data_IF_396232383949
#
_entry.id   IF_396232383949
#
_cell.length_a   1.000
_cell.length_b   1.000
_cell.length_c   1.000
_cell.angle_alpha   90.00
_cell.angle_beta   90.00
_cell.angle_gamma   90.00
#
_symmetry.space_group_name_H-M   'P 1'
#
loop_
_entity.id
_entity.type
_entity.pdbx_description
1 polymer ?
#
# COMPACT_ATOMS: atom_id res chain seq x y z
N UNK A 1 -7.03 0.95 -10.07
CA UNK A 1 -6.63 1.15 -9.03
C UNK A 1 -8.37 1.73 -8.93
N UNK A 2 -9.10 2.44 -10.15
CA UNK A 2 -10.78 3.25 -9.81
C UNK A 2 -11.57 1.70 -10.00
N UNK A 3 -10.83 0.65 -10.88
CA UNK A 3 -12.11 -0.58 -11.00
C UNK A 3 -12.00 -0.91 -9.61
N UNK A 4 -10.88 -0.83 -8.77
CA UNK A 4 -10.72 -1.68 -7.32
C UNK A 4 -11.73 -1.16 -6.59
N UNK A 5 -11.56 0.29 -6.72
CA UNK A 5 -12.47 1.69 -5.56
C UNK A 5 -14.29 1.02 -5.76
N UNK A 6 -14.57 0.90 -7.38
CA UNK A 6 -15.86 0.07 -7.75
C UNK A 6 -15.89 -1.06 -6.62
N UNK A 7 -15.26 -2.02 -6.88
CA UNK A 7 -15.20 -3.48 -5.98
C UNK A 7 -15.68 -3.06 -4.94
N UNK A 8 -14.60 -2.47 -4.11
CA UNK A 8 -14.82 -1.93 -2.53
C UNK A 8 -16.22 -1.41 -2.38
N UNK A 9 -16.87 -0.52 -3.32
CA UNK A 9 -18.09 0.32 -3.64
C UNK A 9 -19.03 -0.80 -3.75
N UNK A 10 -19.58 -1.60 -4.21
CA UNK A 10 -20.16 -2.80 -4.77
C UNK A 10 -20.18 -4.12 -3.42
N UNK A 11 -19.24 -3.99 -2.49
CA UNK A 11 -18.97 -4.43 -1.39
C UNK A 11 -18.48 -6.12 -1.61
N UNK A 12 -18.07 -6.32 -3.06
CA UNK A 12 -17.35 -7.49 -3.16
C UNK A 12 -16.43 -7.66 -2.71
N UNK A 13 -14.87 -6.65 -2.77
CA UNK A 13 -13.73 -7.02 -1.61
C UNK A 13 -13.95 -5.91 -0.65
N UNK A 14 -13.45 -5.95 0.51
CA UNK A 14 -12.98 -4.81 1.51
C UNK A 14 -12.07 -4.19 1.90
N UNK A 15 -10.47 -4.33 1.38
CA UNK A 15 -9.60 -3.76 1.34
C UNK A 15 -8.98 -4.02 0.30
N UNK A 16 -8.13 -3.05 0.15
CA UNK A 16 -7.09 -3.06 -1.68
C UNK A 16 -5.49 -2.85 -0.72
N UNK A 17 -4.28 -3.59 -1.20
CA UNK A 17 -3.52 -3.88 -1.08
C UNK A 17 -2.71 -3.86 -2.03
N UNK A 18 -1.19 -3.52 -1.82
CA UNK A 18 -0.62 -3.64 -3.01
C UNK A 18 0.86 -4.57 -2.71
N UNK A 19 1.44 -4.92 -3.75
CA UNK A 19 2.60 -5.75 -3.47
C UNK A 19 4.01 -5.46 -4.28
N UNK A 20 5.02 -5.42 -3.91
CA UNK A 20 6.15 -4.65 -4.37
C UNK A 20 6.14 -3.18 -5.21
N UNK A 21 5.25 -2.39 -4.46
CA UNK A 21 4.83 -1.41 -5.45
C UNK A 21 6.35 0.20 -4.74
N UNK A 22 6.49 0.09 -5.94
CA UNK A 22 7.50 1.68 -5.63
C UNK A 22 6.66 2.76 -4.71
N UNK A 23 7.53 4.04 -4.03
CA UNK A 23 7.09 5.12 -3.67
C UNK A 23 6.07 5.74 -4.74
N UNK A 24 6.61 5.86 -5.36
CA UNK A 24 5.31 6.81 -6.46
C UNK A 24 4.16 6.19 -6.65
N UNK A 25 3.95 4.80 -6.47
CA UNK A 25 2.85 3.82 -7.34
C UNK A 25 2.05 4.12 -5.94
N UNK A 26 2.67 3.72 -4.56
CA UNK A 26 2.02 3.81 -2.97
C UNK A 26 1.42 5.33 -3.38
N UNK A 27 1.71 6.13 -3.73
CA UNK A 27 1.03 7.57 -3.31
C UNK A 27 -0.20 7.88 -4.25
N UNK A 28 0.61 7.44 -5.82
CA UNK A 28 -0.37 8.17 -6.84
C UNK A 28 -2.06 6.79 -6.40
N UNK A 29 -1.47 6.20 -6.24
CA UNK A 29 -2.27 4.78 -5.88
C UNK A 29 -3.89 5.10 -4.62
N UNK A 30 -2.59 5.76 -3.37
CA UNK A 30 -3.39 6.18 -2.18
C UNK A 30 -4.51 7.64 -2.63
N UNK A 31 -4.00 8.04 -3.63
CA UNK A 31 -4.75 9.46 -4.21
C UNK A 31 -6.30 8.89 -4.36
N UNK A 32 -5.86 7.90 -5.17
CA UNK A 32 -7.38 7.42 -5.81
C UNK A 32 -8.41 6.75 -4.86
N UNK A 33 -7.81 5.89 -3.65
CA UNK A 33 -8.21 5.21 -2.73
C UNK A 33 -7.48 4.94 -1.68
N UNK A 34 -7.70 4.67 -0.25
CA UNK A 34 -6.86 4.54 0.43
C UNK A 34 -6.34 3.36 0.20
N UNK A 35 -5.38 2.49 -0.08
CA UNK A 35 -4.56 1.58 0.51
C UNK A 35 -4.38 1.14 1.83
N UNK A 36 -4.27 -0.50 2.26
CA UNK A 36 -4.71 -0.55 3.15
C UNK A 36 -3.29 -1.42 4.16
N UNK A 37 -2.78 -2.33 2.83
CA UNK A 37 -1.63 -2.44 3.13
C UNK A 37 -0.21 -2.48 1.71
N UNK A 38 0.41 -2.73 2.20
CA UNK A 38 1.57 -2.75 1.37
C UNK A 38 2.33 -3.95 1.87
N UNK A 39 2.73 -5.57 1.18
CA UNK A 39 3.57 -6.25 1.20
C UNK A 39 4.56 -6.10 0.06
N UNK A 40 5.90 -6.50 0.98
CA UNK A 40 7.23 -6.05 0.86
C UNK A 40 8.13 -7.35 1.23
N UNK A 41 9.15 -7.39 0.08
CA UNK A 41 10.33 -8.22 0.70
C UNK A 41 11.03 -7.02 2.03
N UNK A 42 11.01 -7.98 3.34
CA UNK A 42 11.75 -7.17 4.69
C UNK A 42 12.22 -8.62 5.43
N UNK A 43 13.26 -8.51 5.69
CA UNK A 43 14.24 -9.63 6.56
C UNK A 43 15.46 -8.98 7.26
N UNK A 44 15.70 -9.58 7.98
CA UNK A 44 17.23 -9.41 8.72
C UNK A 44 18.77 -9.29 7.19
N UNK A 45 18.45 -10.02 6.21
CA UNK A 45 18.92 -9.80 4.81
C UNK A 45 18.80 -8.21 3.83
N UNK A 46 17.35 -8.02 4.11
CA UNK A 46 16.53 -7.27 3.33
C UNK A 46 16.02 -5.91 3.67
N UNK A 47 16.59 -4.84 3.97
CA UNK A 47 16.03 -3.56 4.97
C UNK A 47 16.48 -2.38 3.81
N UNK A 48 16.28 -2.55 3.00
CA UNK A 48 16.13 -0.83 1.80
C UNK A 48 14.43 -0.79 1.92
N UNK A 49 13.69 -1.54 2.36
CA UNK A 49 12.22 -0.32 2.56
C UNK A 49 12.45 0.27 3.98
N UNK A 50 13.19 0.25 4.04
CA UNK A 50 13.28 0.87 5.48
C UNK A 50 13.44 2.58 5.36
N UNK A 51 14.29 2.90 4.60
CA UNK A 51 14.54 4.43 4.31
C UNK A 51 13.40 4.96 3.53
N UNK A 52 12.69 4.50 2.73
CA UNK A 52 12.03 4.61 2.20
C UNK A 52 10.60 4.52 2.58
N UNK A 53 9.66 3.42 2.47
CA UNK A 53 8.43 2.82 2.07
C UNK A 53 8.01 2.44 3.38
N UNK A 54 8.79 2.43 4.97
CA UNK A 54 8.13 1.86 6.21
C UNK A 54 8.10 3.76 6.30
N UNK A 55 8.86 4.85 5.84
CA UNK A 55 8.48 6.26 6.89
C UNK A 55 7.12 6.41 5.89
N UNK A 56 6.99 6.37 4.99
CA UNK A 56 5.95 6.41 3.75
C UNK A 56 4.47 5.83 4.14
N UNK A 57 4.31 4.86 4.58
CA UNK A 57 3.13 3.65 5.55
C UNK A 57 3.22 4.53 6.58
N UNK A 58 4.01 4.48 7.31
CA UNK A 58 3.46 5.02 8.65
C UNK A 58 2.79 6.91 8.61
N UNK A 59 3.08 7.48 7.72
CA UNK A 59 3.12 9.06 7.52
C UNK A 59 1.82 8.75 6.91
N UNK A 60 1.17 7.57 6.31
CA UNK A 60 -0.18 7.83 5.47
C UNK A 60 -1.07 7.29 6.48
N UNK A 61 -0.86 6.76 8.14
CA UNK A 61 -1.51 6.47 9.29
C UNK A 61 -2.53 4.96 8.89
N UNK A 62 -2.87 4.72 7.36
CA UNK A 62 -3.63 3.72 7.50
C UNK A 62 -3.41 2.47 6.77
N UNK A 63 -1.86 2.33 6.14
CA UNK A 63 -1.04 1.56 5.48
C UNK A 63 -0.70 0.61 6.57
N UNK A 64 -0.70 -0.86 6.50
CA UNK A 64 -0.29 -1.69 6.95
C UNK A 64 1.58 -2.56 6.10
N UNK A 65 2.45 -2.63 6.97
CA UNK A 65 3.32 -3.26 6.11
C UNK A 65 3.53 -4.95 6.56
N UNK A 66 3.14 -5.61 5.36
CA UNK A 66 3.30 -6.73 4.91
C UNK A 66 4.45 -7.67 4.54
#
# INVERSE_FOLDING_TARGET
>A
MGELKKLVQEGKIRYIGLWEASLDTIRRAHAVYPISAVQMEWSLWTREIEQDIVPLCRYLSRVSIM
#
